data_IF_020926518415
#
_entry.id   IF_020926518415
#
_cell.length_a   1.000
_cell.length_b   1.000
_cell.length_c   1.000
_cell.angle_alpha   90.00
_cell.angle_beta   90.00
_cell.angle_gamma   90.00
#
_symmetry.space_group_name_H-M   'P 1'
#
loop_
_entity.id
_entity.type
_entity.pdbx_description
1 polymer ?
#
# COMPACT_ATOMS: atom_id res chain seq x y z
N UNK A 1 -13.10 21.51 15.43
CA UNK A 1 -13.12 20.30 16.24
C UNK A 1 -13.49 18.96 15.52
N UNK A 2 -12.83 18.52 15.53
CA UNK A 2 -13.10 17.23 15.33
C UNK A 2 -11.91 15.78 15.57
N UNK A 3 -12.17 16.08 16.74
CA UNK A 3 -10.91 14.81 16.81
C UNK A 3 -11.39 13.75 16.20
N UNK A 4 -10.44 13.26 15.26
CA UNK A 4 -10.26 11.71 15.32
C UNK A 4 -8.74 11.23 14.29
N UNK A 5 -8.08 11.78 13.86
CA UNK A 5 -6.37 11.62 13.98
C UNK A 5 -5.54 11.02 14.94
N UNK A 6 -6.19 10.97 16.16
CA UNK A 6 -5.25 11.05 17.34
C UNK A 6 -5.37 9.56 17.49
N UNK A 7 -6.49 8.33 17.14
CA UNK A 7 -6.45 7.19 17.38
C UNK A 7 -5.73 6.02 16.34
N UNK A 8 -5.33 6.96 15.27
CA UNK A 8 -4.94 6.12 14.25
C UNK A 8 -3.54 5.52 14.36
N UNK A 9 -3.32 3.86 14.41
CA UNK A 9 -1.46 3.52 14.67
C UNK A 9 -0.84 3.96 13.69
N UNK A 10 0.68 4.44 14.38
CA UNK A 10 1.66 5.05 13.90
C UNK A 10 1.83 4.08 12.08
N UNK A 11 1.89 3.01 11.66
CA UNK A 11 2.03 2.33 10.62
C UNK A 11 0.94 3.17 9.29
N UNK A 12 -0.06 3.88 10.14
CA UNK A 12 -1.42 4.00 9.20
C UNK A 12 -1.02 5.56 8.98
N UNK A 13 -0.11 6.44 9.65
CA UNK A 13 0.09 7.89 9.92
C UNK A 13 -0.11 8.42 8.65
N UNK A 14 0.66 7.75 7.83
CA UNK A 14 0.82 7.76 6.41
C UNK A 14 -0.70 7.58 5.05
N UNK A 15 -1.41 7.07 5.82
CA UNK A 15 -2.87 6.69 5.32
C UNK A 15 -3.61 7.87 4.94
N UNK A 16 -4.25 7.93 4.14
CA UNK A 16 -5.09 8.83 3.57
C UNK A 16 -6.62 8.05 3.57
N UNK A 17 -7.84 9.44 3.93
CA UNK A 17 -9.28 8.89 3.64
C UNK A 17 -9.84 8.22 2.37
N UNK A 18 -10.38 6.95 2.15
CA UNK A 18 -10.21 6.55 0.66
C UNK A 18 -10.67 7.21 -0.17
N UNK A 19 -11.42 8.68 -0.22
CA UNK A 19 -11.80 9.73 -0.92
C UNK A 19 -10.55 10.23 -1.55
N UNK A 20 -9.98 10.69 -0.68
CA UNK A 20 -8.65 11.21 -1.32
C UNK A 20 -7.66 10.27 -1.57
N UNK A 21 -7.22 9.04 -1.28
CA UNK A 21 -6.71 7.81 -1.59
C UNK A 21 -7.43 6.96 -3.31
N UNK A 22 -8.29 7.10 -3.11
CA UNK A 22 -8.84 6.94 -4.71
C UNK A 22 -8.31 7.79 -5.79
N UNK A 23 -8.44 9.09 -5.28
CA UNK A 23 -7.43 10.22 -6.67
C UNK A 23 -6.37 9.72 -6.40
N UNK A 24 -4.92 9.63 -5.52
CA UNK A 24 -3.97 9.52 -5.66
C UNK A 24 -3.16 8.32 -6.43
N UNK A 25 -4.16 7.01 -5.56
CA UNK A 25 -4.11 5.80 -6.13
C UNK A 25 -4.67 4.97 -7.47
N UNK A 26 -5.43 5.74 -7.33
CA UNK A 26 -5.82 5.36 -9.30
C UNK A 26 -4.90 5.65 -10.05
N UNK A 27 -4.84 5.10 -11.61
CA UNK A 27 -4.27 5.28 -12.58
C UNK A 27 -4.88 6.73 -13.18
N UNK A 28 -3.66 7.43 -13.07
CA UNK A 28 -3.84 8.92 -13.93
C UNK A 28 -4.15 8.84 -14.98
N UNK A 29 -4.15 8.34 -15.96
CA UNK A 29 -4.81 8.00 -17.21
C UNK A 29 -6.15 7.77 -17.54
N UNK A 30 -6.59 6.75 -16.26
CA UNK A 30 -8.09 7.23 -16.28
C UNK A 30 -8.64 7.75 -15.44
N UNK A 31 -8.47 8.37 -14.65
CA UNK A 31 -9.00 9.89 -13.82
C UNK A 31 -8.91 10.76 -14.63
N UNK A 32 -7.76 11.19 -15.26
CA UNK A 32 -7.89 11.84 -16.22
C UNK A 32 -9.46 12.22 -17.24
N UNK A 33 -9.37 10.31 -17.79
CA UNK A 33 -10.47 10.47 -18.44
C UNK A 33 -11.71 10.33 -18.24
N UNK A 34 -12.02 9.85 -17.20
CA UNK A 34 -12.97 10.64 -15.94
C UNK A 34 -13.36 11.85 -16.34
N UNK A 35 -12.21 12.08 -15.51
CA UNK A 35 -12.78 13.80 -15.52
C UNK A 35 -13.00 14.62 -16.86
N UNK A 36 -12.33 14.31 -18.15
CA UNK A 36 -12.90 14.39 -19.54
C UNK A 36 -14.15 14.08 -19.27
N UNK A 37 -14.51 13.04 -19.62
CA UNK A 37 -16.12 12.33 -19.47
C UNK A 37 -17.06 13.21 -18.48
N UNK A 38 -16.81 13.28 -17.69
CA UNK A 38 -17.67 13.91 -16.95
C UNK A 38 -17.74 15.78 -17.31
N UNK A 39 -16.67 16.35 -17.87
CA UNK A 39 -16.90 17.64 -18.08
C UNK A 39 -18.19 17.40 -19.50
N UNK A 40 -17.43 16.25 -19.91
CA UNK A 40 -18.93 16.44 -21.64
C UNK A 40 -19.97 15.87 -21.06
N UNK A 41 -20.48 15.16 -20.18
CA UNK A 41 -21.56 14.89 -19.93
C UNK A 41 -22.21 16.45 -18.81
N UNK A 42 -21.65 16.72 -18.44
CA UNK A 42 -22.05 18.32 -17.77
C UNK A 42 -22.28 19.75 -19.24
N UNK A 43 -21.57 19.21 -19.92
CA UNK A 43 -21.62 20.70 -21.36
C UNK A 43 -22.64 20.20 -22.08
N UNK A 44 -22.73 18.52 -22.44
CA UNK A 44 -23.17 18.17 -23.77
C UNK A 44 -24.77 17.50 -22.89
N UNK A 45 -24.63 17.06 -21.93
CA UNK A 45 -25.92 16.67 -21.33
C UNK A 45 -27.31 17.37 -21.57
N UNK A 46 -28.19 17.01 -21.61
CA UNK A 46 -29.93 17.98 -21.51
C UNK A 46 -30.16 17.26 -19.90
N UNK A 47 -30.12 18.40 -18.72
CA UNK A 47 -30.51 18.70 -17.81
C UNK A 47 -31.74 19.12 -17.88
N UNK A 48 -32.61 18.28 -16.87
CA UNK A 48 -33.61 18.90 -16.67
C UNK A 48 -33.89 19.40 -14.88
N UNK A 49 -34.97 20.33 -14.65
CA UNK A 49 -35.17 20.97 -13.01
C UNK A 49 -36.32 19.64 -12.88
N UNK A 50 -35.76 19.33 -11.90
CA UNK A 50 -36.56 18.09 -10.73
C UNK A 50 -36.58 18.98 -9.46
N UNK A 51 -37.56 19.59 -9.61
CA UNK A 51 -37.24 20.29 -7.69
C UNK A 51 -38.88 19.25 -7.25
N UNK A 52 -38.96 19.31 -5.69
CA UNK A 52 -40.16 19.00 -5.39
C UNK A 52 -39.61 19.64 -3.55
N UNK A 53 -41.48 20.23 -3.06
CA UNK A 53 -41.58 20.69 -2.12
C UNK A 53 -40.74 20.03 -0.91
N UNK A 54 -39.89 18.61 -0.75
CA UNK A 54 -39.49 17.86 0.07
C UNK A 54 -37.84 17.61 -0.08
N UNK A 55 -37.68 18.26 -1.44
CA UNK A 55 -35.93 17.98 -2.01
C UNK A 55 -35.40 18.69 -2.30
N UNK A 56 -34.68 19.63 -2.11
CA UNK A 56 -33.88 20.97 -2.27
C UNK A 56 -33.47 20.77 -4.28
N UNK A 57 -33.41 22.04 -4.85
CA UNK A 57 -33.71 21.55 -6.12
C UNK A 57 -32.40 21.01 -7.01
N UNK A 58 -32.83 20.17 -7.27
CA UNK A 58 -31.55 19.49 -8.38
C UNK A 58 -31.86 19.46 -9.71
N UNK A 59 -30.99 18.92 -10.33
CA UNK A 59 -30.56 18.88 -11.73
C UNK A 59 -30.69 17.50 -12.11
N UNK A 60 -31.22 16.45 -12.66
CA UNK A 60 -31.07 15.24 -12.87
C UNK A 60 -31.04 15.27 -14.68
N UNK A 61 -30.21 14.60 -15.51
CA UNK A 61 -29.74 14.17 -16.96
C UNK A 61 -31.07 13.63 -17.49
N UNK A 62 -31.88 14.41 -18.92
CA UNK A 62 -32.78 13.72 -19.24
C UNK A 62 -32.58 12.16 -19.53
N UNK A 63 -33.92 11.46 -19.04
CA UNK A 63 -34.02 10.31 -19.33
C UNK A 63 -34.07 9.68 -21.28
N UNK A 64 -34.63 10.62 -21.52
CA UNK A 64 -35.16 10.75 -22.88
C UNK A 64 -33.45 11.70 -23.91
N UNK A 65 -32.39 12.17 -22.98
CA UNK A 65 -31.26 12.62 -23.62
C UNK A 65 -30.10 11.29 -24.02
N UNK A 66 -30.77 10.48 -25.13
CA UNK A 66 -29.44 9.26 -25.28
C UNK A 66 -28.36 9.55 -25.39
N UNK A 67 -27.49 10.55 -25.72
CA UNK A 67 -26.28 10.97 -26.26
C UNK A 67 -25.88 11.21 -24.33
N UNK A 68 -26.41 12.35 -24.26
CA UNK A 68 -26.24 12.29 -22.15
C UNK A 68 -26.15 10.90 -21.77
N UNK A 69 -26.96 10.56 -21.85
CA UNK A 69 -27.11 9.14 -21.07
C UNK A 69 -26.07 7.97 -21.75
N UNK A 70 -25.83 7.90 -22.88
CA UNK A 70 -24.47 7.58 -23.45
C UNK A 70 -23.31 7.85 -22.67
N UNK A 71 -23.19 9.33 -23.06
CA UNK A 71 -22.04 9.61 -22.15
C UNK A 71 -21.81 9.54 -20.69
N UNK A 72 -22.96 9.44 -20.12
CA UNK A 72 -23.03 9.14 -18.42
C UNK A 72 -22.14 7.56 -18.47
N UNK A 73 -23.22 6.83 -19.18
CA UNK A 73 -23.15 4.93 -19.56
C UNK A 73 -20.94 5.25 -19.60
N UNK A 74 -20.09 5.64 -20.48
CA UNK A 74 -19.50 5.92 -20.73
C UNK A 74 -18.17 6.07 -19.43
N UNK A 75 -19.13 6.98 -18.71
CA UNK A 75 -18.08 7.81 -17.52
C UNK A 75 -18.08 6.55 -16.05
N UNK A 76 -19.49 6.36 -16.65
CA UNK A 76 -19.71 5.01 -15.06
C UNK A 76 -18.95 3.65 -15.59
N UNK A 77 -18.05 3.41 -16.88
CA UNK A 77 -17.29 2.37 -17.49
C UNK A 77 -16.42 2.40 -17.00
N UNK A 78 -15.75 4.24 -17.50
CA UNK A 78 -14.40 4.44 -16.72
C UNK A 78 -14.14 4.42 -15.15
N UNK A 79 -15.16 4.55 -14.13
CA UNK A 79 -15.32 4.40 -12.83
C UNK A 79 -15.18 2.94 -12.46
N UNK A 80 -15.53 1.87 -12.95
CA UNK A 80 -15.96 0.81 -12.63
C UNK A 80 -14.25 0.52 -13.03
N UNK A 81 -13.19 0.26 -14.15
CA UNK A 81 -12.15 0.21 -14.35
C UNK A 81 -11.16 0.88 -13.52
N UNK A 82 -11.60 2.44 -13.08
CA UNK A 82 -10.65 2.63 -11.86
C UNK A 82 -10.76 1.67 -10.56
N UNK A 83 -12.11 1.34 -9.85
CA UNK A 83 -12.54 0.74 -8.92
C UNK A 83 -11.53 -0.76 -8.50
N UNK A 84 -11.58 -1.66 -10.05
CA UNK A 84 -11.29 -2.44 -10.80
C UNK A 84 -9.62 -2.64 -10.44
N UNK A 85 -8.82 -1.54 -10.94
CA UNK A 85 -7.46 -1.63 -10.72
C UNK A 85 -7.45 -1.39 -9.37
N UNK A 86 -7.93 -0.41 -8.64
CA UNK A 86 -7.78 -0.30 -7.15
C UNK A 86 -8.04 -1.42 -5.93
N UNK A 87 -8.82 -2.48 -6.53
CA UNK A 87 -9.06 -3.13 -6.09
C UNK A 87 -8.25 -4.57 -6.27
N UNK A 88 -8.03 -4.50 -7.29
CA UNK A 88 -6.58 -5.52 -7.89
C UNK A 88 -5.54 -5.38 -6.86
N UNK A 89 -5.02 -3.59 -7.02
CA UNK A 89 -3.90 -3.13 -5.76
C UNK A 89 -3.83 -3.76 -4.23
N UNK A 90 -5.27 -3.64 -4.11
CA UNK A 90 -5.68 -4.38 -2.74
C UNK A 90 -5.38 -5.28 -2.55
N UNK A 91 -5.83 -6.22 -3.72
CA UNK A 91 -5.95 -8.14 -3.00
C UNK A 91 -4.43 -8.48 -3.32
N UNK A 92 -3.77 -7.75 -4.50
CA UNK A 92 -2.30 -8.23 -4.16
C UNK A 92 -1.21 -7.17 -3.47
N UNK A 93 -1.52 -6.85 -2.29
CA UNK A 93 -1.09 -5.80 -1.03
C UNK A 93 -0.26 -4.66 -1.46
N UNK A 94 -0.62 -4.56 -2.78
CA UNK A 94 0.17 -3.31 -2.93
C UNK A 94 -0.18 -1.95 -2.06
N UNK A 95 -1.49 -2.01 -1.97
CA UNK A 95 -2.22 -1.03 -1.19
C UNK A 95 -2.42 -1.62 0.02
N UNK A 96 -2.24 -0.76 1.39
CA UNK A 96 -2.82 -1.87 2.90
C UNK A 96 -4.17 -0.60 3.26
N UNK A 97 -5.08 -1.18 3.83
CA UNK A 97 -6.49 -0.59 4.31
C UNK A 97 -6.04 -0.45 5.53
N UNK A 98 -6.57 0.07 6.69
CA UNK A 98 -7.17 0.48 7.98
C UNK A 98 -8.25 1.12 7.99
N UNK A 99 -9.03 0.67 8.83
CA UNK A 99 -10.48 0.58 9.04
C UNK A 99 -11.01 0.13 10.37
N UNK A 100 -12.65 0.53 10.26
CA UNK A 100 -13.16 0.63 11.79
C UNK A 100 -14.10 -0.73 11.42
N UNK A 101 -14.25 -2.09 12.24
CA UNK A 101 -15.45 -3.42 11.68
C UNK A 101 -16.28 -3.32 12.25
N UNK A 102 -17.34 -3.44 12.33
CA UNK A 102 -18.35 -3.42 12.72
C UNK A 102 -19.25 -2.69 13.27
N UNK A 103 -18.43 -1.24 13.30
CA UNK A 103 -19.15 -0.13 14.50
C UNK A 103 -17.94 1.10 13.92
N UNK A 104 -18.61 2.30 13.32
CA UNK A 104 -17.81 3.86 13.03
C UNK A 104 -16.69 3.21 15.04
N UNK A 105 -17.04 3.66 16.03
CA UNK A 105 -16.41 3.41 17.48
C UNK A 105 -15.47 1.87 17.14
N UNK A 106 -15.74 1.14 16.83
CA UNK A 106 -14.59 0.44 16.95
C UNK A 106 -13.05 0.41 16.72
N UNK A 107 -12.30 -0.45 17.12
CA UNK A 107 -11.02 -0.58 17.00
C UNK A 107 -10.30 -0.22 15.63
N UNK A 108 -9.41 0.65 15.13
CA UNK A 108 -8.43 -0.02 13.99
C UNK A 108 -8.04 -0.53 13.78
N UNK A 109 -8.30 -1.39 12.55
CA UNK A 109 -7.47 -2.72 12.66
C UNK A 109 -7.05 -2.66 11.05
N UNK A 110 -5.99 -3.11 10.47
CA UNK A 110 -5.17 -3.48 9.39
C UNK A 110 -6.21 -4.65 8.96
N UNK A 111 -6.79 -4.44 7.54
CA UNK A 111 -7.39 -5.51 6.53
C UNK A 111 -6.41 -6.20 6.24
N UNK A 112 -6.53 -7.36 5.89
CA UNK A 112 -5.25 -8.37 5.14
C UNK A 112 -6.10 -8.06 3.80
N UNK A 113 -5.33 -8.07 2.56
CA UNK A 113 -4.92 -8.55 1.22
C UNK A 113 -6.06 -9.48 1.33
N UNK A 114 -6.26 -10.57 2.06
CA UNK A 114 -6.98 -11.68 1.74
C UNK A 114 -8.38 -11.14 1.66
N UNK A 115 -8.47 -10.74 2.56
CA UNK A 115 -10.21 -10.53 3.24
C UNK A 115 -10.83 -9.24 1.42
N UNK A 116 -10.21 -8.61 0.43
CA UNK A 116 -10.26 -8.02 -0.63
C UNK A 116 -11.12 -9.17 -1.37
N UNK A 117 -10.62 -10.22 -1.24
CA UNK A 117 -11.43 -11.20 -2.20
C UNK A 117 -13.19 -11.22 -1.79
N UNK A 118 -13.53 -10.86 -0.85
CA UNK A 118 -14.95 -11.35 -0.32
C UNK A 118 -15.26 -9.67 -0.30
N UNK A 119 -14.72 -8.60 0.60
CA UNK A 119 -15.17 -7.74 0.56
C UNK A 119 -14.87 -6.54 -1.07
N UNK A 120 -16.04 -5.78 -0.78
CA UNK A 120 -16.03 -4.76 -1.96
C UNK A 120 -16.52 -3.17 -1.21
N UNK A 121 -15.64 -2.35 -2.03
CA UNK A 121 -15.78 -0.80 -1.34
C UNK A 121 -17.33 -0.63 -2.29
N UNK A 122 -18.40 0.40 -0.74
CA UNK A 122 -19.67 0.48 -0.77
C UNK A 122 -19.67 2.25 -0.94
N UNK A 123 -19.76 2.85 -0.37
CA UNK A 123 -19.10 4.50 -0.23
C UNK A 123 -17.87 4.40 -0.24
N UNK A 124 -17.59 5.50 -0.98
CA UNK A 124 -16.21 5.70 -1.33
C UNK A 124 -16.09 7.53 -0.80
N UNK A 125 -17.00 7.75 -0.74
CA UNK A 125 -17.21 9.37 0.14
C UNK A 125 -17.05 9.21 1.66
N UNK A 126 -18.02 8.24 1.74
CA UNK A 126 -17.59 7.92 3.31
C UNK A 126 -17.03 7.40 3.83
N UNK A 127 -16.15 6.59 2.72
CA UNK A 127 -15.55 5.69 3.42
C UNK A 127 -15.76 4.23 3.90
N UNK A 128 -16.40 3.32 3.31
CA UNK A 128 -17.02 2.27 3.57
C UNK A 128 -16.89 0.84 2.77
N UNK A 129 -17.01 -0.33 3.09
CA UNK A 129 -16.73 -1.63 2.49
C UNK A 129 -17.31 -2.54 3.13
N UNK A 130 -18.28 -3.25 2.14
CA UNK A 130 -18.88 -4.55 2.57
C UNK A 130 -18.64 -5.77 2.19
N UNK A 131 -18.63 -6.81 3.02
CA UNK A 131 -18.68 -8.04 2.69
C UNK A 131 -19.39 -8.80 3.51
N UNK A 132 -19.67 -10.38 3.62
CA UNK A 132 -20.63 -11.53 4.15
C UNK A 132 -20.49 -11.61 5.55
N UNK A 133 -20.99 -10.66 6.18
CA UNK A 133 -21.17 -10.47 7.82
C UNK A 133 -19.80 -9.45 8.07
N UNK A 134 -19.70 -8.65 7.18
CA UNK A 134 -18.82 -7.95 7.58
C UNK A 134 -18.53 -6.08 7.37
N UNK A 135 -19.02 -5.24 7.84
CA UNK A 135 -18.99 -3.83 7.52
C UNK A 135 -17.59 -3.29 8.45
N UNK A 136 -17.49 -2.11 6.80
CA UNK A 136 -15.93 -1.21 7.54
C UNK A 136 -16.29 -0.03 7.02
N UNK A 137 -15.85 0.80 8.15
CA UNK A 137 -16.16 2.12 8.61
C UNK A 137 -14.84 2.91 8.95
N UNK A 138 -14.54 4.25 8.21
CA UNK A 138 -13.82 5.12 8.31
C UNK A 138 -12.52 4.39 7.43
N UNK A 139 -12.73 3.90 6.10
CA UNK A 139 -11.64 3.00 4.85
C UNK A 139 -10.17 4.25 4.83
N UNK A 140 -8.92 3.83 5.72
CA UNK A 140 -8.01 4.84 5.13
C UNK A 140 -7.33 3.66 4.65
N UNK A 141 -6.35 4.58 3.68
CA UNK A 141 -5.67 3.46 2.36
C UNK A 141 -4.57 3.88 2.14
N UNK A 142 -3.46 3.66 2.46
CA UNK A 142 -1.72 3.85 2.29
C UNK A 142 -0.92 2.61 1.48
N UNK A 143 0.02 3.22 0.85
CA UNK A 143 1.27 2.05 0.67
C UNK A 143 1.36 1.17 1.75
N UNK A 144 1.81 -0.34 2.03
CA UNK A 144 2.43 -0.79 2.43
C UNK A 144 3.65 0.02 3.16
N UNK A 145 3.97 0.89 4.43
CA UNK A 145 5.02 1.42 4.77
C UNK A 145 6.20 -0.15 5.22
N UNK A 146 6.92 -0.43 4.57
CA UNK A 146 7.65 -1.62 4.76
C UNK A 146 8.16 -1.32 6.07
N UNK A 147 7.56 -1.71 7.26
CA UNK A 147 7.75 -1.37 8.16
C UNK A 147 9.01 -1.26 8.39
N UNK A 148 9.93 -0.88 8.83
CA UNK A 148 11.29 -1.00 9.39
C UNK A 148 10.90 -1.67 11.11
N UNK A 149 11.25 -2.98 11.34
CA UNK A 149 10.54 -3.31 12.70
C UNK A 149 11.73 -2.82 13.89
N UNK A 150 11.12 -2.16 14.72
CA UNK A 150 11.72 -2.32 16.09
C UNK A 150 11.48 -3.37 16.80
N UNK A 151 11.98 -4.12 18.31
CA UNK A 151 12.79 -5.03 18.02
C UNK A 151 12.07 -6.21 19.02
N UNK A 152 11.95 -6.96 18.98
CA UNK A 152 11.38 -8.44 19.89
C UNK A 152 9.87 -8.81 20.14
N UNK A 153 9.79 -9.76 19.58
CA UNK A 153 8.57 -11.15 19.10
C UNK A 153 8.72 -11.77 18.49
N UNK A 154 9.11 -13.31 19.09
CA UNK A 154 9.16 -14.38 18.00
C UNK A 154 7.96 -14.43 17.69
N UNK A 155 7.83 -14.74 16.20
CA UNK A 155 7.34 -15.94 15.18
C UNK A 155 7.66 -15.95 13.98
N UNK A 156 8.44 -17.59 13.40
CA UNK A 156 8.18 -16.68 11.37
C UNK A 156 7.54 -16.89 10.49
N UNK A 157 7.37 -16.48 9.50
CA UNK A 157 6.95 -16.59 8.37
C UNK A 157 7.30 -17.64 7.35
N UNK A 158 6.45 -18.58 7.63
CA UNK A 158 6.49 -19.57 6.35
C UNK A 158 5.35 -18.82 5.34
N UNK A 159 6.71 -18.31 3.90
CA UNK A 159 6.52 -19.11 3.03
C UNK A 159 7.49 -18.84 1.90
N UNK A 160 7.87 -20.01 1.46
CA UNK A 160 8.45 -20.34 0.12
C UNK A 160 7.98 -20.37 -0.83
N UNK A 161 8.54 -20.28 -2.01
CA UNK A 161 8.55 -20.28 -3.15
C UNK A 161 7.60 -18.99 -3.82
N UNK A 162 8.48 -18.11 -4.63
CA UNK A 162 8.29 -17.93 -6.06
C UNK A 162 9.84 -17.02 -6.30
N UNK A 163 10.42 -17.75 -6.49
CA UNK A 163 11.73 -16.72 -7.39
C UNK A 163 11.58 -17.25 -8.99
N UNK A 164 11.19 -16.47 -9.71
CA UNK A 164 11.61 -16.98 -11.01
C UNK A 164 13.23 -17.25 -11.59
N UNK A 165 13.68 -18.23 -11.53
CA UNK A 165 15.04 -18.86 -12.31
C UNK A 165 15.27 -17.96 -13.48
N UNK A 166 16.03 -16.88 -13.84
CA UNK A 166 17.53 -16.62 -14.07
C UNK A 166 18.16 -16.75 -15.53
N UNK A 167 18.64 -15.86 -16.22
CA UNK A 167 19.40 -15.78 -16.95
C UNK A 167 20.37 -14.70 -17.42
N UNK A 168 21.64 -14.46 -17.22
CA UNK A 168 22.68 -15.00 -16.91
C UNK A 168 23.72 -14.60 -16.24
N UNK A 169 24.12 -15.47 -15.41
CA UNK A 169 25.32 -14.94 -14.52
C UNK A 169 25.69 -14.98 -12.61
N UNK A 170 24.98 -16.62 -12.74
CA UNK A 170 24.95 -16.77 -11.07
C UNK A 170 24.11 -15.63 -9.85
N UNK A 171 23.29 -16.34 -8.92
CA UNK A 171 23.21 -15.06 -8.04
C UNK A 171 23.91 -14.93 -7.24
N UNK A 172 24.33 -14.31 -6.64
CA UNK A 172 25.07 -13.66 -5.66
C UNK A 172 24.28 -14.50 -4.44
N UNK A 173 24.93 -15.35 -3.37
CA UNK A 173 24.45 -15.76 -2.67
C UNK A 173 24.20 -14.96 -1.53
N UNK A 174 22.90 -13.94 -1.61
CA UNK A 174 22.65 -13.54 -0.73
C UNK A 174 22.81 -12.21 -0.83
N UNK A 175 24.01 -11.83 -0.78
CA UNK A 175 25.13 -10.56 -0.77
C UNK A 175 24.34 -9.46 -0.58
N UNK A 176 23.81 -8.67 -1.68
CA UNK A 176 22.65 -7.61 -1.62
C UNK A 176 21.67 -7.91 -0.53
N UNK A 177 21.33 -8.65 -0.21
CA UNK A 177 20.71 -8.60 1.27
C UNK A 177 21.21 -8.22 2.42
N UNK A 178 22.69 -8.79 2.55
CA UNK A 178 23.78 -8.43 3.56
C UNK A 178 24.35 -7.19 3.58
N UNK A 179 24.32 -6.47 2.81
CA UNK A 179 24.62 -5.09 1.92
C UNK A 179 23.79 -4.17 2.89
N UNK A 180 22.26 -3.94 2.45
CA UNK A 180 21.18 -3.99 3.01
C UNK A 180 21.43 -3.73 4.27
N UNK A 181 21.76 -4.91 4.95
CA UNK A 181 21.21 -4.70 6.15
C UNK A 181 23.16 -4.14 6.75
N UNK A 182 23.67 -4.43 6.19
CA UNK A 182 25.07 -3.37 6.87
C UNK A 182 24.81 -1.82 6.89
N UNK A 183 24.02 -1.91 5.39
CA UNK A 183 23.41 0.23 5.61
C UNK A 183 22.53 0.27 6.81
N UNK A 184 21.77 -0.29 6.94
CA UNK A 184 20.80 -0.24 8.41
C UNK A 184 21.17 -0.33 9.74
N UNK A 185 22.19 -1.01 9.68
CA UNK A 185 23.28 -0.88 10.75
C UNK A 185 23.90 0.25 11.12
N UNK A 186 24.11 0.73 9.79
CA UNK A 186 25.34 1.96 9.54
C UNK A 186 24.58 2.96 10.23
N UNK A 187 23.47 3.30 9.49
CA UNK A 187 22.58 4.18 9.41
C UNK A 187 22.09 4.35 11.14
N UNK A 188 21.99 2.97 11.70
CA UNK A 188 21.03 2.67 13.27
C UNK A 188 22.25 2.57 14.36
N UNK A 189 23.69 3.50 13.67
CA UNK A 189 24.78 3.13 14.62
C UNK A 189 25.26 1.59 15.19
N UNK A 190 24.63 0.74 15.01
CA UNK A 190 24.55 -0.55 15.37
C UNK A 190 25.75 -1.37 14.92
N UNK A 191 27.04 -0.78 14.08
CA UNK A 191 28.35 -1.65 13.74
C UNK A 191 28.79 -1.93 15.04
N UNK A 192 29.46 -3.45 14.88
CA UNK A 192 30.55 -3.37 15.92
C UNK A 192 31.68 -3.05 15.39
N UNK A 193 32.41 -3.38 17.16
CA UNK A 193 33.54 -2.66 17.24
C UNK A 193 34.96 -2.84 16.10
N UNK A 194 34.94 -4.20 15.43
CA UNK A 194 35.57 -4.47 14.09
C UNK A 194 34.71 -4.86 13.20
N UNK A 195 35.31 -4.78 11.79
CA UNK A 195 34.38 -5.97 10.78
C UNK A 195 34.62 -6.76 10.94
N UNK A 196 35.48 -7.85 11.58
CA UNK A 196 35.83 -9.14 11.70
C UNK A 196 34.75 -9.28 12.20
N UNK A 197 33.95 -8.49 13.68
CA UNK A 197 32.89 -8.79 14.52
C UNK A 197 31.87 -8.68 13.84
N UNK A 198 31.49 -7.20 13.32
CA UNK A 198 30.00 -6.89 11.92
C UNK A 198 30.30 -8.00 10.85
N UNK A 199 31.02 -8.85 9.83
CA UNK A 199 30.99 -9.76 9.57
C UNK A 199 30.17 -11.05 9.53
N UNK A 200 30.62 -11.48 11.16
CA UNK A 200 30.46 -12.41 11.80
C UNK A 200 28.76 -12.18 12.19
N UNK A 201 28.46 -11.20 12.46
CA UNK A 201 27.05 -10.41 13.35
C UNK A 201 26.03 -10.62 12.17
N UNK A 202 26.41 -10.18 10.39
CA UNK A 202 26.00 -10.22 9.48
C UNK A 202 25.38 -11.81 8.58
N UNK A 203 26.70 -12.52 8.73
CA UNK A 203 26.35 -14.01 8.72
C UNK A 203 25.46 -14.56 9.47
N UNK A 204 25.58 -14.53 10.99
CA UNK A 204 24.43 -15.27 11.78
C UNK A 204 23.02 -14.36 11.51
N UNK A 205 22.30 -13.34 11.48
CA UNK A 205 21.38 -12.50 11.02
C UNK A 205 21.13 -13.33 9.96
N UNK A 206 21.84 -13.42 8.70
CA UNK A 206 20.94 -13.73 7.50
C UNK A 206 20.73 -15.34 7.57
N UNK A 207 21.98 -16.40 8.28
CA UNK A 207 21.33 -17.31 8.34
C UNK A 207 20.26 -17.77 9.74
N UNK A 208 19.98 -16.44 10.66
CA UNK A 208 18.82 -16.57 11.08
C UNK A 208 17.65 -16.63 10.59
N UNK A 209 17.69 -15.52 9.70
CA UNK A 209 16.50 -14.70 8.82
C UNK A 209 16.30 -15.77 7.55
N UNK A 210 17.31 -16.33 7.10
CA UNK A 210 17.05 -17.32 5.89
C UNK A 210 17.33 -18.37 6.03
N UNK A 211 17.16 -19.21 7.26
CA UNK A 211 17.76 -20.49 7.28
C UNK A 211 17.82 -21.52 6.16
N UNK A 212 16.94 -21.59 5.16
CA UNK A 212 16.61 -22.40 3.66
C UNK A 212 17.73 -21.62 2.78
N UNK A 213 18.45 -20.72 2.66
CA UNK A 213 19.42 -20.16 1.80
C UNK A 213 20.81 -20.84 1.92
N UNK A 214 21.47 -20.99 1.32
CA UNK A 214 22.87 -20.61 1.12
C UNK A 214 23.89 -19.49 1.63
N UNK A 215 24.31 -19.12 3.06
CA UNK A 215 25.05 -18.08 3.33
C UNK A 215 26.56 -17.77 2.85
N UNK A 216 26.72 -16.74 2.69
CA UNK A 216 28.15 -16.26 2.09
C UNK A 216 29.11 -16.59 3.81
N UNK A 217 30.03 -16.89 3.49
CA UNK A 217 31.23 -16.90 4.44
C UNK A 217 30.89 -15.77 5.15
N UNK A 218 31.57 -15.50 6.53
CA UNK A 218 32.32 -14.50 7.08
C UNK A 218 33.56 -13.61 6.07
N UNK A 219 34.55 -14.46 5.66
CA UNK A 219 35.14 -13.87 4.89
C UNK A 219 34.52 -13.22 3.66
N UNK A 220 33.31 -13.90 2.94
CA UNK A 220 33.11 -13.40 1.44
C UNK A 220 32.45 -12.03 2.27
N UNK A 221 31.53 -11.99 2.97
CA UNK A 221 31.16 -10.77 3.47
C UNK A 221 32.17 -9.32 4.13
N UNK A 222 32.87 -9.89 4.81
CA UNK A 222 34.19 -9.03 4.82
C UNK A 222 34.53 -8.17 4.06
N UNK A 223 34.96 -9.08 2.56
CA UNK A 223 35.67 -8.54 1.92
C UNK A 223 34.51 -7.37 0.74
N UNK A 224 33.20 -7.65 1.03
CA UNK A 224 32.12 -7.15 0.19
C UNK A 224 31.72 -5.62 0.83
N UNK A 225 32.20 -5.39 2.79
CA UNK A 225 31.54 -4.59 3.30
C UNK A 225 32.66 -3.48 3.58
N UNK A 226 33.76 -4.38 3.23
CA UNK A 226 35.38 -3.21 4.07
C UNK A 226 35.35 -1.81 3.73
N UNK A 227 35.17 -1.82 2.49
CA UNK A 227 35.47 -0.26 1.60
C UNK A 227 33.96 0.37 2.94
N UNK A 228 33.11 0.28 3.00
CA UNK A 228 31.78 0.81 3.55
C UNK A 228 31.57 1.02 5.09
N UNK A 229 32.33 0.02 6.01
CA UNK A 229 32.64 0.19 6.79
C UNK A 229 33.56 0.86 7.59
N UNK A 230 34.49 0.87 6.58
CA UNK A 230 35.81 2.04 6.77
C UNK A 230 35.04 3.59 6.72
N UNK A 231 34.03 3.56 5.34
CA UNK A 231 33.69 5.13 5.55
C UNK A 231 32.57 5.28 6.34
N UNK A 232 32.23 4.30 6.77
CA UNK A 232 31.00 4.67 8.11
C UNK A 232 31.97 4.87 9.48
N UNK A 233 32.89 4.58 9.55
CA UNK A 233 33.38 4.34 10.80
C UNK A 233 34.46 5.66 11.05
N UNK A 234 34.87 6.24 9.93
CA UNK A 234 36.23 7.43 9.79
C UNK A 234 34.89 9.08 9.44
N UNK A 235 33.31 8.45 9.02
CA UNK A 235 32.57 9.42 8.92
C UNK A 235 31.68 9.81 10.77
N UNK A 236 31.88 9.05 11.72
CA UNK A 236 31.46 8.87 12.81
C UNK A 236 32.38 8.95 13.99
N UNK A 237 33.63 9.62 13.56
CA UNK A 237 34.60 10.09 14.27
C UNK A 237 34.91 11.84 14.22
#
# INVERSE_FOLDING_TARGET
MTAQDDDLPPDAAASKHLAIAYRVHADPDLMAAYHRKKKQVEHEGRWEYVGSVRNPDYYVLSEFDSHGQRLLEEQKQILMQIEGDLMSKLRRGVLTIWAREGSPLAPWRKIPASAWRTLKLDDVIKGTAKGPGVELFDIRMGVPVKVQAPPAAIAPPVEDDLIPKGTPGRPNKGIDIIKVEFERRAAAKELASSLAAESRTLADWYRHTYPRRECPTPKTIENNIRLDYNAAKTGQA
#
